data_IF_937379916303
#
_entry.id   IF_937379916303
#
_cell.length_a   1.000
_cell.length_b   1.000
_cell.length_c   1.000
_cell.angle_alpha   90.00
_cell.angle_beta   90.00
_cell.angle_gamma   90.00
#
_symmetry.space_group_name_H-M   'P 1'
#
loop_
_entity.id
_entity.type
_entity.pdbx_description
1 polymer ?
#
# COMPACT_ATOMS: atom_id res chain seq x y z
N UNK A 1 -16.63 34.37 -81.77
CA UNK A 1 -17.77 35.38 -80.33
C UNK A 1 -18.45 34.42 -79.66
N UNK A 2 -17.25 33.93 -78.79
CA UNK A 2 -17.37 33.10 -77.80
C UNK A 2 -18.62 33.46 -76.80
N UNK A 3 -19.40 32.56 -76.60
CA UNK A 3 -20.54 32.92 -75.58
C UNK A 3 -20.22 31.61 -74.13
N UNK A 4 -19.68 32.31 -72.91
CA UNK A 4 -19.66 31.97 -71.98
C UNK A 4 -20.46 30.81 -71.08
N UNK A 5 -20.14 29.50 -71.25
CA UNK A 5 -21.17 28.83 -69.99
C UNK A 5 -19.84 28.06 -69.23
N UNK A 6 -20.39 29.12 -68.02
CA UNK A 6 -19.34 28.46 -66.62
C UNK A 6 -20.59 27.30 -66.29
N UNK A 7 -19.38 26.43 -66.49
CA UNK A 7 -19.79 25.30 -65.21
C UNK A 7 -19.31 25.77 -64.18
N UNK A 8 -19.81 25.75 -62.77
CA UNK A 8 -19.24 25.47 -61.74
C UNK A 8 -19.04 25.06 -61.08
N UNK A 9 -17.69 24.82 -60.61
CA UNK A 9 -17.01 23.38 -60.43
C UNK A 9 -17.10 23.88 -59.05
N UNK A 10 -18.04 23.32 -58.15
CA UNK A 10 -18.05 22.65 -56.89
C UNK A 10 -16.80 21.66 -56.27
N UNK A 11 -15.98 22.63 -55.99
CA UNK A 11 -14.92 22.27 -55.21
C UNK A 11 -15.38 21.07 -53.73
N UNK A 12 -15.45 19.80 -54.54
CA UNK A 12 -16.20 19.16 -53.29
C UNK A 12 -14.33 18.83 -52.39
N UNK A 13 -14.57 19.49 -50.99
CA UNK A 13 -13.62 19.77 -49.93
C UNK A 13 -13.35 18.36 -49.86
N UNK A 14 -12.73 17.67 -49.85
CA UNK A 14 -12.50 16.30 -49.28
C UNK A 14 -11.73 16.05 -48.10
N UNK A 15 -12.45 16.50 -47.21
CA UNK A 15 -11.41 16.23 -46.03
C UNK A 15 -10.90 14.70 -45.57
N UNK A 16 -9.67 14.31 -46.07
CA UNK A 16 -8.69 12.39 -45.92
C UNK A 16 -7.98 12.94 -44.27
N UNK A 17 -8.94 12.46 -43.74
CA UNK A 17 -8.49 11.96 -42.32
C UNK A 17 -7.84 10.50 -42.04
N UNK A 18 -6.66 10.95 -41.89
CA UNK A 18 -5.43 9.20 -41.62
C UNK A 18 -5.71 8.91 -40.45
N UNK A 19 -6.09 7.70 -40.40
CA UNK A 19 -6.58 6.78 -39.49
C UNK A 19 -5.14 5.78 -39.04
N UNK A 20 -4.33 6.16 -37.69
CA UNK A 20 -3.23 5.47 -37.66
C UNK A 20 -3.35 3.94 -36.47
N UNK A 21 -3.20 3.27 -37.21
CA UNK A 21 -3.97 1.95 -36.50
C UNK A 21 -2.45 1.68 -35.62
N UNK A 22 -2.16 1.03 -34.32
CA UNK A 22 -1.23 0.59 -33.72
C UNK A 22 -1.09 -0.98 -33.61
N UNK A 23 -0.33 -1.87 -34.31
CA UNK A 23 0.13 -3.17 -33.74
C UNK A 23 0.03 -3.26 -32.39
N UNK A 24 0.55 -2.81 -31.18
CA UNK A 24 0.99 -2.69 -30.09
C UNK A 24 0.30 -2.13 -29.46
N UNK A 25 -0.59 -2.39 -28.34
CA UNK A 25 -1.48 -2.06 -27.17
C UNK A 25 -0.88 -0.96 -26.33
N UNK A 26 -1.57 -0.01 -25.87
CA UNK A 26 -0.95 0.66 -25.65
C UNK A 26 -1.10 0.63 -23.71
N UNK A 27 -0.41 1.72 -22.81
CA UNK A 27 -0.49 1.36 -21.75
C UNK A 27 -1.34 0.45 -20.91
N UNK A 28 -2.29 1.18 -21.32
CA UNK A 28 -3.78 0.80 -20.74
C UNK A 28 -4.23 -0.80 -21.03
N UNK A 29 -4.40 -1.35 -22.15
CA UNK A 29 -4.12 -2.14 -22.89
C UNK A 29 -3.26 -3.50 -21.53
N UNK A 30 -2.20 -2.87 -22.04
CA UNK A 30 -1.00 -3.59 -21.15
C UNK A 30 -1.56 -4.00 -19.62
N UNK A 31 -1.49 -2.92 -19.30
CA UNK A 31 -2.16 -3.03 -17.53
C UNK A 31 -2.84 -3.98 -17.25
N UNK A 32 -4.52 -3.49 -18.13
CA UNK A 32 -5.26 -4.44 -17.89
C UNK A 32 -5.08 -6.17 -18.20
N UNK A 33 -4.36 -6.38 -19.65
CA UNK A 33 -3.97 -7.77 -20.15
C UNK A 33 -2.46 -8.00 -18.35
N UNK A 34 -2.57 -7.30 -18.19
CA UNK A 34 -1.64 -7.75 -16.74
C UNK A 34 -2.31 -8.46 -15.48
N UNK A 35 -3.51 -7.59 -14.81
CA UNK A 35 -4.48 -7.22 -14.43
C UNK A 35 -4.97 -8.41 -13.83
N UNK A 36 -5.47 -8.84 -15.12
CA UNK A 36 -6.00 -10.07 -15.79
C UNK A 36 -5.51 -11.42 -15.54
N UNK A 37 -4.64 -10.86 -16.04
CA UNK A 37 -3.46 -12.46 -15.84
C UNK A 37 -2.99 -12.89 -14.36
N UNK A 38 -2.82 -11.48 -13.22
CA UNK A 38 -2.23 -11.81 -12.53
C UNK A 38 -0.94 -12.29 -12.01
N UNK A 39 -0.01 -12.07 -12.92
CA UNK A 39 0.72 -12.93 -13.00
C UNK A 39 2.34 -12.97 -11.48
N UNK A 40 3.04 -13.77 -11.62
CA UNK A 40 3.92 -13.09 -10.16
C UNK A 40 5.14 -12.58 -10.62
N UNK A 41 5.57 -12.38 -11.89
CA UNK A 41 6.73 -12.11 -12.40
C UNK A 41 6.08 -11.71 -13.72
N UNK A 42 6.86 -10.42 -14.07
CA UNK A 42 6.58 -9.69 -15.68
C UNK A 42 8.13 -9.43 -16.29
N UNK A 43 8.09 -10.09 -17.12
CA UNK A 43 9.15 -9.42 -18.07
C UNK A 43 9.09 -8.33 -19.33
N UNK A 44 9.60 -7.22 -19.18
CA UNK A 44 8.96 -6.54 -20.48
C UNK A 44 10.37 -6.28 -21.18
N UNK A 45 9.71 -6.67 -22.95
CA UNK A 45 10.31 -6.74 -24.00
C UNK A 45 9.69 -6.32 -25.13
N UNK A 46 10.44 -5.58 -26.16
CA UNK A 46 9.85 -5.51 -27.46
C UNK A 46 9.40 -3.94 -27.08
N UNK A 47 10.30 -3.08 -26.73
CA UNK A 47 10.53 -1.81 -26.43
C UNK A 47 11.25 -0.41 -26.54
N UNK A 48 11.17 0.36 -26.49
CA UNK A 48 12.66 1.38 -26.09
C UNK A 48 12.75 1.17 -24.83
N UNK A 49 14.14 1.14 -24.03
CA UNK A 49 14.53 0.40 -22.85
C UNK A 49 13.85 1.94 -22.08
N UNK A 50 13.58 2.93 -22.43
CA UNK A 50 13.07 4.27 -21.12
C UNK A 50 11.41 4.53 -21.48
N UNK A 51 10.92 3.58 -22.25
CA UNK A 51 9.67 3.41 -21.94
C UNK A 51 9.46 2.53 -20.98
N UNK A 52 10.24 1.22 -21.27
CA UNK A 52 10.25 0.18 -20.82
C UNK A 52 10.41 -0.03 -19.10
N UNK A 53 11.53 1.15 -18.99
CA UNK A 53 11.70 1.75 -17.50
C UNK A 53 10.80 2.45 -17.01
N UNK A 54 10.27 3.22 -17.71
CA UNK A 54 8.57 4.16 -17.20
C UNK A 54 7.67 3.33 -16.55
N UNK A 55 7.73 2.11 -17.89
CA UNK A 55 6.68 1.14 -17.39
C UNK A 55 7.08 0.48 -15.67
N UNK A 56 7.80 0.11 -16.06
CA UNK A 56 8.72 -0.83 -14.84
C UNK A 56 8.38 -0.30 -13.59
N UNK A 57 8.46 0.93 -13.16
CA UNK A 57 8.21 2.51 -12.64
C UNK A 57 7.29 2.76 -11.99
N UNK A 58 6.01 1.63 -12.73
CA UNK A 58 4.62 2.43 -12.09
C UNK A 58 4.68 1.63 -11.01
N UNK A 59 3.82 2.54 -9.90
CA UNK A 59 3.53 2.21 -8.40
C UNK A 59 2.49 1.33 -8.85
N UNK A 60 1.47 1.20 -9.56
CA UNK A 60 0.70 -0.04 -9.74
C UNK A 60 1.44 -1.15 -10.16
N UNK A 61 2.24 -1.08 -10.69
CA UNK A 61 2.96 -2.53 -10.68
C UNK A 61 3.78 -2.85 -9.81
N UNK A 62 4.88 -2.26 -9.65
CA UNK A 62 5.81 -2.35 -8.30
C UNK A 62 5.48 -2.83 -7.15
N UNK A 63 4.16 -2.73 -6.61
CA UNK A 63 3.51 -2.80 -5.53
C UNK A 63 2.96 -4.49 -5.28
N UNK A 64 2.70 -4.82 -6.71
CA UNK A 64 1.93 -5.95 -7.08
C UNK A 64 2.91 -7.47 -7.35
N UNK A 65 3.97 -7.03 -8.35
CA UNK A 65 4.33 -7.74 -9.04
C UNK A 65 6.22 -7.87 -9.41
N UNK A 66 6.62 -8.48 -9.40
CA UNK A 66 7.87 -9.03 -9.22
C UNK A 66 8.65 -8.37 -11.22
N UNK A 67 9.02 -7.01 -11.07
CA UNK A 67 8.99 -6.49 -12.96
C UNK A 67 10.91 -6.50 -13.17
N UNK A 68 11.04 -6.99 -14.71
CA UNK A 68 12.07 -7.25 -14.92
C UNK A 68 12.50 -6.76 -16.27
N UNK A 69 13.40 -6.05 -16.23
CA UNK A 69 13.96 -5.64 -17.62
C UNK A 69 14.85 -6.37 -18.14
N UNK A 70 14.98 -7.64 -18.14
CA UNK A 70 16.15 -8.00 -19.03
C UNK A 70 17.05 -6.97 -20.16
N UNK A 71 17.90 -7.16 -20.21
CA UNK A 71 19.19 -6.63 -21.76
C UNK A 71 19.09 -7.59 -22.41
N UNK A 72 19.39 -7.49 -24.03
CA UNK A 72 19.79 -8.31 -24.88
C UNK A 72 20.77 -9.29 -24.89
N UNK A 73 21.01 -10.60 -24.09
CA UNK A 73 21.63 -11.69 -24.33
C UNK A 73 21.79 -11.59 -22.40
N UNK A 74 21.24 -11.25 -21.59
CA UNK A 74 21.33 -10.80 -20.48
C UNK A 74 20.91 -12.39 -19.96
N UNK A 75 21.26 -13.17 -19.50
CA UNK A 75 20.17 -14.70 -18.55
C UNK A 75 19.22 -13.94 -17.75
N UNK A 76 18.02 -14.03 -17.41
CA UNK A 76 17.12 -13.74 -16.28
C UNK A 76 17.18 -15.32 -15.48
N UNK A 77 17.44 -15.56 -14.46
CA UNK A 77 17.05 -16.10 -13.51
C UNK A 77 15.92 -16.02 -12.27
N UNK A 78 14.80 -16.63 -13.26
CA UNK A 78 13.40 -16.53 -12.04
C UNK A 78 13.36 -17.67 -11.26
N UNK A 79 13.60 -17.21 -9.73
CA UNK A 79 13.10 -17.82 -9.24
C UNK A 79 11.77 -18.77 -8.99
N UNK A 80 11.88 -19.75 -9.77
CA UNK A 80 9.70 -20.11 -9.61
C UNK A 80 10.09 -20.75 -8.92
N UNK A 81 9.38 -20.31 -7.33
CA UNK A 81 8.86 -20.98 -7.04
C UNK A 81 7.53 -21.46 -7.13
N UNK A 82 7.85 -23.02 -6.80
CA UNK A 82 6.73 -23.96 -7.57
C UNK A 82 5.50 -23.54 -6.63
N UNK A 83 4.82 -22.47 -5.79
CA UNK A 83 3.86 -22.47 -5.34
C UNK A 83 2.52 -22.99 -6.14
N UNK A 84 3.17 -24.77 -5.61
CA UNK A 84 1.36 -25.26 -5.91
C UNK A 84 0.36 -24.64 -5.06
N UNK A 85 1.02 -23.69 -4.26
CA UNK A 85 -0.02 -22.39 -3.77
C UNK A 85 -0.64 -21.89 -4.79
N UNK A 86 -1.34 -22.04 -5.49
CA UNK A 86 -2.23 -21.21 -5.62
C UNK A 86 -2.54 -20.63 -4.22
N UNK A 87 -2.64 -19.22 -4.02
CA UNK A 87 -3.46 -18.56 -3.14
C UNK A 87 -4.71 -19.18 -3.34
N UNK A 88 -5.47 -19.95 -3.17
CA UNK A 88 -6.59 -19.89 -2.73
C UNK A 88 -6.96 -18.63 -1.76
N UNK A 89 -7.73 -18.11 -2.14
CA UNK A 89 -7.58 -16.65 -1.36
C UNK A 89 -8.34 -17.27 0.07
N UNK A 90 -7.73 -16.53 0.88
CA UNK A 90 -8.59 -17.50 2.50
C UNK A 90 -10.05 -17.94 2.27
N UNK A 91 -10.71 -18.64 2.44
CA UNK A 91 -12.35 -18.81 1.98
C UNK A 91 -12.28 -17.83 3.38
N UNK A 92 -13.30 -16.69 3.37
CA UNK A 92 -13.89 -15.55 4.16
C UNK A 92 -14.10 -16.60 5.77
N UNK A 93 -14.40 -17.26 5.39
CA UNK A 93 -14.51 -18.13 6.81
C UNK A 93 -13.24 -18.50 8.02
N UNK A 94 -12.53 -18.48 6.68
CA UNK A 94 -10.75 -18.72 7.34
C UNK A 94 -10.00 -17.20 7.68
N UNK A 95 -11.07 -16.28 7.47
CA UNK A 95 -10.42 -14.38 7.21
C UNK A 95 -11.76 -14.28 8.69
N UNK A 96 -12.43 -15.22 9.06
CA UNK A 96 -13.66 -14.55 10.24
C UNK A 96 -13.35 -14.97 11.23
N UNK A 97 -13.15 -14.11 12.17
CA UNK A 97 -13.11 -14.46 13.73
C UNK A 97 -14.31 -13.90 14.40
N UNK A 98 -14.85 -14.58 15.39
CA UNK A 98 -15.84 -14.36 16.43
C UNK A 98 -15.32 -13.66 17.25
N UNK A 99 -15.96 -12.41 17.85
CA UNK A 99 -15.13 -11.66 18.81
C UNK A 99 -16.53 -11.17 19.87
N UNK A 100 -15.82 -10.81 21.26
CA UNK A 100 -17.03 -10.05 22.06
C UNK A 100 -16.63 -8.70 22.36
N UNK A 101 -17.67 -8.04 22.42
CA UNK A 101 -17.12 -6.31 22.55
C UNK A 101 -18.00 -5.61 23.68
N UNK A 102 -16.93 -5.44 24.77
CA UNK A 102 -17.88 -4.88 26.38
C UNK A 102 -17.50 -3.76 26.06
N UNK A 103 -18.36 -2.89 26.44
CA UNK A 103 -18.36 -1.76 26.85
C UNK A 103 -18.45 -1.00 28.20
N UNK A 104 -17.69 -0.67 28.91
CA UNK A 104 -17.67 -0.32 30.16
C UNK A 104 -17.36 1.43 29.95
N UNK A 105 -17.56 2.02 31.38
CA UNK A 105 -17.77 3.55 31.66
C UNK A 105 -16.78 4.07 31.45
N UNK A 106 -15.86 3.82 31.35
CA UNK A 106 -14.41 3.89 31.02
C UNK A 106 -13.85 3.48 29.77
N UNK A 107 -13.63 2.23 29.46
CA UNK A 107 -13.16 1.84 28.56
C UNK A 107 -13.89 0.80 27.54
N UNK A 108 -13.98 0.19 26.12
CA UNK A 108 -14.08 -0.41 25.47
C UNK A 108 -12.90 -1.68 25.00
N UNK A 109 -13.31 -2.86 25.14
CA UNK A 109 -12.60 -3.94 25.68
C UNK A 109 -13.53 -5.28 24.34
N UNK A 110 -12.29 -5.23 23.61
CA UNK A 110 -12.79 -6.44 22.38
C UNK A 110 -11.73 -7.57 22.63
N UNK A 111 -12.87 -8.65 23.04
CA UNK A 111 -12.18 -10.18 23.07
C UNK A 111 -12.13 -11.17 22.15
N UNK A 112 -11.24 -11.66 21.60
CA UNK A 112 -11.28 -12.58 20.77
C UNK A 112 -10.93 -14.28 21.29
N UNK A 113 -11.00 -15.07 20.54
CA UNK A 113 -10.88 -16.48 20.83
C UNK A 113 -9.29 -16.91 21.12
N UNK A 114 -9.26 -17.78 21.55
CA UNK A 114 -8.05 -18.07 22.26
C UNK A 114 -7.05 -18.80 21.15
N UNK A 115 -8.18 -19.23 20.24
CA UNK A 115 -7.49 -20.71 19.05
C UNK A 115 -6.70 -19.44 17.88
N UNK A 116 -7.25 -17.82 17.68
CA UNK A 116 -6.22 -17.32 17.20
C UNK A 116 -5.00 -17.08 17.08
N UNK A 117 -4.29 -17.81 17.93
CA UNK A 117 -2.76 -17.44 18.46
C UNK A 117 -2.03 -18.59 17.75
N UNK A 118 -3.07 -19.60 17.49
CA UNK A 118 -2.34 -20.89 16.21
C UNK A 118 -2.14 -19.97 15.15
N UNK A 119 -2.34 -18.81 14.33
CA UNK A 119 -2.72 -18.53 13.39
C UNK A 119 -1.29 -17.32 12.96
N UNK A 120 -0.11 -17.59 12.36
CA UNK A 120 1.26 -17.16 12.08
C UNK A 120 0.96 -15.78 11.99
N UNK A 121 -0.37 -14.96 11.25
CA UNK A 121 -0.35 -13.74 11.41
C UNK A 121 -0.22 -12.92 12.88
N UNK A 122 -1.24 -13.86 13.64
CA UNK A 122 -1.26 -13.88 14.81
C UNK A 122 0.03 -12.74 15.35
N UNK A 123 1.23 -13.74 15.19
CA UNK A 123 2.51 -13.04 15.62
C UNK A 123 2.82 -11.78 15.61
N UNK A 124 2.31 -11.15 14.06
CA UNK A 124 3.13 -10.24 13.25
C UNK A 124 2.45 -8.75 14.29
N UNK A 125 0.46 -9.60 14.45
CA UNK A 125 -0.33 -8.50 15.60
C UNK A 125 0.47 -8.00 17.22
N UNK A 126 0.90 -9.19 17.41
CA UNK A 126 1.46 -9.43 18.71
C UNK A 126 2.92 -9.17 19.40
N UNK A 127 3.63 -9.01 18.12
CA UNK A 127 5.29 -8.57 17.86
C UNK A 127 5.67 -7.39 19.14
N UNK A 128 4.84 -5.91 18.38
CA UNK A 128 4.59 -4.72 19.01
C UNK A 128 3.73 -4.80 20.53
N UNK A 129 2.81 -5.51 20.74
CA UNK A 129 1.79 -5.37 21.26
C UNK A 129 0.78 -4.43 21.16
N UNK A 130 1.11 -3.53 19.74
CA UNK A 130 0.17 -2.28 19.50
C UNK A 130 -0.47 -2.50 18.28
N UNK A 131 -1.47 -1.84 18.36
CA UNK A 131 -2.52 -2.00 17.31
C UNK A 131 -3.54 -0.68 17.01
N UNK A 132 -3.46 -0.48 15.69
CA UNK A 132 -4.09 0.34 15.11
C UNK A 132 -5.72 0.24 14.76
N UNK A 133 -6.66 0.87 15.33
CA UNK A 133 -7.74 0.45 15.17
C UNK A 133 -8.40 2.06 13.98
N UNK A 134 -8.54 1.75 12.69
CA UNK A 134 -9.15 2.79 11.46
C UNK A 134 -10.17 2.55 11.28
N UNK A 135 -11.21 3.43 10.77
CA UNK A 135 -12.74 3.24 10.41
C UNK A 135 -12.51 3.24 8.65
N UNK A 136 -12.78 2.19 7.73
CA UNK A 136 -13.40 2.32 6.62
C UNK A 136 -14.41 1.94 5.75
N UNK A 137 -15.18 2.97 5.83
CA UNK A 137 -16.75 3.00 5.54
C UNK A 137 -17.39 2.49 7.74
N UNK A 138 -18.06 1.49 7.06
CA UNK A 138 -19.20 1.05 8.37
C UNK A 138 -17.67 -0.26 9.17
N UNK A 139 -16.79 -0.42 8.93
CA UNK A 139 -16.02 -1.24 9.04
C UNK A 139 -14.89 -0.83 9.98
N UNK A 140 -14.34 -1.45 10.90
CA UNK A 140 -13.30 -1.11 11.82
C UNK A 140 -12.19 -1.90 11.54
N UNK A 141 -10.89 -1.52 11.21
CA UNK A 141 -10.27 -2.20 10.62
C UNK A 141 -8.95 -2.69 12.17
N UNK A 142 -8.63 -3.39 12.33
CA UNK A 142 -7.82 -4.01 13.09
C UNK A 142 -6.29 -3.98 12.54
N UNK A 143 -5.18 -3.45 12.86
CA UNK A 143 -3.74 -4.12 12.52
C UNK A 143 -2.95 -3.61 13.75
N UNK A 144 -2.04 -4.79 13.14
CA UNK A 144 -0.84 -4.57 14.12
C UNK A 144 0.29 -3.33 13.42
N UNK A 145 0.88 -2.75 14.75
CA UNK A 145 1.90 -1.61 14.19
C UNK A 145 3.39 -2.02 14.60
N UNK A 146 3.94 -2.41 13.47
CA UNK A 146 5.44 -2.97 13.29
C UNK A 146 6.50 -1.88 14.31
N UNK A 147 6.98 -2.33 14.72
CA UNK A 147 8.22 -1.26 15.32
C UNK A 147 9.08 0.02 14.52
N UNK A 148 9.14 -0.89 13.12
CA UNK A 148 9.53 0.64 11.94
C UNK A 148 8.35 1.04 11.80
N UNK A 149 7.18 0.89 12.12
CA UNK A 149 6.04 1.81 11.79
C UNK A 149 5.99 2.66 13.18
N UNK A 150 6.23 2.17 14.41
CA UNK A 150 6.02 3.32 15.39
C UNK A 150 7.51 4.57 14.88
N UNK A 151 8.19 4.57 14.26
CA UNK A 151 9.72 5.59 13.78
C UNK A 151 8.76 6.43 12.62
N UNK A 152 7.53 5.70 11.89
CA UNK A 152 6.97 6.46 11.16
C UNK A 152 6.14 7.99 11.30
N UNK A 153 6.23 9.01 10.79
CA UNK A 153 5.41 10.62 11.65
C UNK A 153 3.96 9.95 11.53
N UNK A 154 3.91 9.41 10.50
CA UNK A 154 1.78 8.58 10.18
C UNK A 154 1.35 8.64 11.44
N UNK A 155 1.98 7.85 12.22
CA UNK A 155 1.33 7.16 13.48
C UNK A 155 1.12 8.11 14.99
N UNK A 156 1.96 9.55 14.02
CA UNK A 156 1.34 10.67 15.27
C UNK A 156 -0.23 11.38 14.87
N UNK A 157 -1.17 11.25 15.73
CA UNK A 157 -2.39 12.14 15.23
C UNK A 157 -1.96 13.93 15.61
N UNK A 158 -2.70 14.46 14.15
CA UNK A 158 -3.93 14.74 13.95
C UNK A 158 -4.49 15.68 15.21
N UNK A 159 -3.92 16.13 16.26
CA UNK A 159 -4.22 17.19 17.05
C UNK A 159 -2.95 17.85 17.36
N UNK A 160 -3.43 19.41 17.33
CA UNK A 160 -2.43 20.41 17.49
C UNK A 160 -2.19 20.75 19.05
N UNK A 161 -2.12 20.32 19.77
CA UNK A 161 -1.91 20.71 21.36
C UNK A 161 -1.50 19.64 21.95
N UNK A 162 -0.98 18.24 22.02
CA UNK A 162 -0.92 16.92 22.11
C UNK A 162 0.64 16.77 22.60
N UNK A 163 0.56 15.92 24.11
CA UNK A 163 1.30 15.30 24.96
C UNK A 163 2.17 14.69 24.12
N UNK A 164 3.34 14.65 23.85
CA UNK A 164 4.71 13.67 23.31
C UNK A 164 5.33 13.21 24.35
N UNK A 165 6.19 12.33 23.71
CA UNK A 165 7.85 11.62 23.70
C UNK A 165 8.84 12.67 24.26
N UNK A 166 8.62 13.44 23.30
CA UNK A 166 9.51 15.02 23.55
C UNK A 166 9.46 15.66 24.82
N UNK A 167 8.27 15.90 24.70
CA UNK A 167 8.07 16.41 26.25
C UNK A 167 7.87 15.65 27.30
N UNK A 168 7.75 14.20 27.10
CA UNK A 168 7.88 13.13 28.06
C UNK A 168 8.45 12.92 29.24
N UNK A 169 8.51 12.64 30.44
CA UNK A 169 9.98 12.16 31.17
C UNK A 169 10.64 10.93 31.30
N UNK A 170 9.75 10.03 30.64
CA UNK A 170 10.18 8.96 30.42
C UNK A 170 10.78 8.33 29.00
N UNK A 171 10.84 9.71 28.37
CA UNK A 171 11.77 8.98 26.74
C UNK A 171 13.09 9.66 26.91
N UNK A 172 14.05 8.76 26.70
CA UNK A 172 15.38 8.87 27.05
C UNK A 172 15.91 7.97 26.04
N UNK A 173 17.23 8.54 25.27
CA UNK A 173 17.56 8.01 24.36
C UNK A 173 17.06 7.19 23.09
N UNK A 174 15.99 8.35 22.65
CA UNK A 174 14.96 7.71 21.53
C UNK A 174 14.26 6.59 21.90
N UNK A 175 14.06 6.23 23.15
CA UNK A 175 13.00 4.96 23.47
C UNK A 175 11.80 5.43 24.76
N UNK A 176 11.17 4.96 24.79
CA UNK A 176 10.80 4.80 25.94
C UNK A 176 10.75 3.73 27.50
N UNK A 177 11.08 4.58 28.45
CA UNK A 177 11.33 3.92 29.72
C UNK A 177 10.59 3.24 30.53
N UNK A 178 9.35 3.65 30.45
CA UNK A 178 8.00 3.41 31.09
C UNK A 178 7.71 1.77 31.05
N UNK A 179 7.87 1.16 32.54
CA UNK A 179 7.54 -0.13 32.07
C UNK A 179 6.18 -0.66 31.93
N UNK A 180 5.30 0.39 32.55
CA UNK A 180 3.69 0.15 32.01
C UNK A 180 3.28 0.24 30.80
N UNK A 181 4.51 0.91 30.09
CA UNK A 181 3.80 0.98 28.34
C UNK A 181 4.35 0.32 27.33
N UNK A 182 3.10 -0.43 26.92
CA UNK A 182 3.49 -1.46 25.21
C UNK A 182 4.44 -0.40 24.59
N UNK A 183 5.01 0.78 24.83
CA UNK A 183 6.37 1.35 23.98
C UNK A 183 7.46 0.93 25.01
N UNK A 184 7.48 0.29 26.00
CA UNK A 184 8.91 -0.12 26.85
C UNK A 184 9.91 -0.61 26.62
N UNK A 185 10.91 0.09 26.44
CA UNK A 185 12.15 -0.20 25.18
C UNK A 185 11.78 -0.12 23.97
N UNK A 186 11.46 0.06 23.38
CA UNK A 186 10.88 0.06 21.71
C UNK A 186 11.46 1.63 21.35
N UNK A 187 12.01 1.10 20.41
CA UNK A 187 12.46 3.09 19.60
C UNK A 187 11.46 3.33 19.25
N UNK A 188 10.96 4.87 19.67
CA UNK A 188 9.78 5.56 18.79
C UNK A 188 10.30 7.13 18.42
N UNK A 189 9.93 7.13 17.77
CA UNK A 189 9.74 9.21 17.17
C UNK A 189 9.28 10.00 18.32
N UNK A 190 10.16 10.98 18.60
CA UNK A 190 9.91 11.95 19.53
C UNK A 190 8.47 12.74 19.63
N UNK A 191 7.81 12.83 18.71
CA UNK A 191 6.97 12.98 18.30
C UNK A 191 5.49 11.98 18.59
N UNK A 192 5.98 10.38 18.96
CA UNK A 192 4.51 9.96 19.68
C UNK A 192 4.08 10.52 20.70
N UNK A 193 2.96 9.44 21.23
CA UNK A 193 2.25 9.74 22.41
C UNK A 193 2.15 8.25 23.00
N UNK A 194 1.58 7.80 24.19
CA UNK A 194 1.67 6.79 24.98
C UNK A 194 0.11 7.04 25.86
N UNK A 195 0.02 6.14 26.55
CA UNK A 195 -1.52 6.47 27.68
C UNK A 195 -0.83 7.19 28.88
N UNK A 196 0.65 6.77 29.35
CA UNK A 196 1.17 6.92 30.52
C UNK A 196 1.65 7.82 30.50
N UNK A 197 1.60 8.86 29.59
CA UNK A 197 2.28 10.11 29.65
C UNK A 197 2.66 10.87 30.58
N UNK A 198 4.01 11.42 31.27
CA UNK A 198 4.15 12.37 32.03
C UNK A 198 5.16 13.19 31.66
N UNK A 199 4.02 14.48 32.15
CA UNK A 199 5.03 15.76 31.32
C UNK A 199 6.20 15.83 32.18
N UNK A 200 7.41 16.12 31.49
CA UNK A 200 8.73 16.73 32.01
C UNK A 200 9.25 18.38 32.26
N UNK A 201 8.56 18.89 33.23
CA UNK A 201 8.89 20.05 33.76
C UNK A 201 9.99 20.39 33.37
N UNK A 202 11.28 20.15 33.13
CA UNK A 202 12.33 20.48 32.76
C UNK A 202 12.86 20.88 31.19
N UNK A 203 12.09 20.41 30.28
CA UNK A 203 12.07 20.48 28.42
C UNK A 203 11.09 21.41 28.40
N UNK A 204 10.50 22.36 28.31
CA UNK A 204 9.32 23.36 28.25
C UNK A 204 10.58 24.57 28.07
#
# INVERSE_FOLDING_TARGET
MFLSGQIAEEEMNLQVSLYQLHQHADIQGTLQLIHNLKPQHIAFSHGQHDQLAELCAMEELTNRYHLHLPQKGQVLDILVIHSNLRSEEPSLAEMMWEGELSESTDEIQIRLPNNIKVDSRWDAIADSGIILATWQGENLIIQGVSQRELLHPQWQRLDGSVQSCLNCSDYLDGACQQTRSPLFSLKISPEGSCQYFRANEKKQ
#
